data_IF_083543566257
#
_entry.id   IF_083543566257
#
_cell.length_a   1.000
_cell.length_b   1.000
_cell.length_c   1.000
_cell.angle_alpha   90.00
_cell.angle_beta   90.00
_cell.angle_gamma   90.00
#
_symmetry.space_group_name_H-M   'P 1'
#
loop_
_entity.id
_entity.type
_entity.pdbx_description
1 polymer ?
#
# COMPACT_ATOMS: atom_id res chain seq x y z
N UNK A 1 -4.60 -24.51 17.41
CA UNK A 1 -2.97 -24.43 15.98
C UNK A 1 -2.87 -23.21 15.99
N UNK A 2 -1.65 -22.46 16.22
CA UNK A 2 -1.44 -21.65 15.86
C UNK A 2 -0.53 -21.67 14.73
N UNK A 3 -0.94 -21.72 12.96
CA UNK A 3 -0.04 -21.39 11.77
C UNK A 3 0.39 -19.85 12.03
N UNK A 4 1.67 -20.34 11.49
CA UNK A 4 2.83 -18.84 11.53
C UNK A 4 2.95 -19.21 10.14
N UNK A 5 2.67 -18.05 9.04
CA UNK A 5 2.86 -17.71 7.59
C UNK A 5 3.65 -16.88 7.46
N UNK A 6 4.88 -17.39 7.24
CA UNK A 6 5.77 -16.97 6.86
C UNK A 6 5.63 -15.72 5.60
N UNK A 7 5.17 -14.18 5.47
CA UNK A 7 5.25 -13.88 4.07
C UNK A 7 6.48 -13.30 4.40
N UNK A 8 7.15 -13.53 2.47
CA UNK A 8 8.49 -12.58 1.91
C UNK A 8 8.72 -11.03 1.64
N UNK A 9 9.87 -10.61 2.42
CA UNK A 9 9.75 -8.96 1.99
C UNK A 9 11.16 -9.05 1.13
N UNK A 10 10.03 -8.96 -0.25
CA UNK A 10 10.66 -7.93 -1.03
C UNK A 10 11.54 -6.86 -0.94
N UNK A 11 12.74 -6.39 0.01
CA UNK A 11 13.54 -5.36 0.23
C UNK A 11 14.09 -4.70 -0.67
N UNK A 12 13.62 -3.16 -0.66
CA UNK A 12 13.98 -1.97 -1.58
C UNK A 12 15.16 -1.22 -0.61
N UNK A 13 15.83 -1.26 -0.39
CA UNK A 13 16.78 -0.37 1.06
C UNK A 13 17.50 0.61 0.07
N UNK A 14 17.26 1.57 0.19
CA UNK A 14 18.21 3.00 0.21
C UNK A 14 18.60 3.19 1.27
N UNK A 15 19.62 2.74 1.43
CA UNK A 15 20.44 3.32 2.91
C UNK A 15 21.30 4.22 2.23
N UNK A 16 21.00 5.50 2.85
CA UNK A 16 22.26 6.79 2.67
C UNK A 16 22.10 7.55 3.25
N UNK A 17 22.87 6.99 4.36
CA UNK A 17 23.05 8.19 5.73
C UNK A 17 24.54 8.20 5.38
N UNK A 18 25.14 9.18 5.63
CA UNK A 18 26.13 9.26 6.19
C UNK A 18 26.70 10.12 7.41
N UNK A 19 27.17 9.07 8.26
CA UNK A 19 27.69 10.14 9.71
C UNK A 19 28.56 10.66 9.68
N UNK A 20 28.28 11.83 9.98
CA UNK A 20 29.62 13.05 10.34
C UNK A 20 30.34 12.42 11.39
N UNK A 21 31.93 12.59 10.99
CA UNK A 21 32.71 12.29 11.75
C UNK A 21 32.90 12.26 13.30
N UNK A 22 33.56 11.61 14.08
CA UNK A 22 33.38 12.03 15.79
C UNK A 22 34.58 13.20 15.94
N UNK A 23 34.47 14.03 16.87
CA UNK A 23 34.87 15.07 16.81
C UNK A 23 36.18 14.73 18.29
N UNK A 24 37.46 14.96 18.41
CA UNK A 24 38.25 14.59 19.08
C UNK A 24 38.20 15.41 20.55
N UNK A 25 37.61 14.53 21.86
CA UNK A 25 37.57 15.89 22.99
C UNK A 25 36.82 14.77 24.23
N UNK A 26 35.97 14.12 24.32
CA UNK A 26 35.16 13.31 25.03
C UNK A 26 36.19 12.54 25.77
N UNK A 27 36.09 12.72 27.11
CA UNK A 27 37.21 12.43 28.46
C UNK A 27 36.06 11.12 28.93
N UNK A 28 35.93 10.46 29.64
CA UNK A 28 35.53 8.90 29.99
C UNK A 28 35.59 9.01 31.00
N UNK A 29 34.74 9.79 32.09
CA UNK A 29 34.40 9.57 33.36
C UNK A 29 33.74 8.82 33.61
N UNK A 30 34.31 7.16 33.83
CA UNK A 30 33.68 6.38 35.05
C UNK A 30 34.16 6.81 36.49
N UNK A 31 32.89 6.38 37.40
CA UNK A 31 32.88 5.85 38.71
C UNK A 31 32.33 4.42 38.61
N UNK A 32 33.22 3.65 38.96
CA UNK A 32 33.53 2.69 40.04
C UNK A 32 32.02 2.57 40.78
N UNK A 33 31.79 0.98 40.99
CA UNK A 33 30.90 0.27 41.70
C UNK A 33 31.38 0.09 43.53
N UNK A 34 30.37 0.60 44.01
CA UNK A 34 30.15 0.25 45.52
C UNK A 34 28.78 0.25 45.95
N UNK A 35 28.21 -0.98 46.17
CA UNK A 35 26.86 -1.22 46.63
C UNK A 35 27.27 -1.55 48.17
N UNK A 36 25.65 -1.13 48.93
CA UNK A 36 24.69 -2.12 49.28
C UNK A 36 23.36 -1.81 49.21
N UNK A 37 22.39 -2.56 49.58
CA UNK A 37 21.10 -2.81 49.67
C UNK A 37 20.38 -2.06 50.87
N UNK A 38 19.40 -1.51 51.21
CA UNK A 38 17.94 -2.61 51.17
C UNK A 38 16.81 -2.36 50.99
N UNK A 39 15.90 -3.03 50.28
CA UNK A 39 14.53 -2.57 50.03
C UNK A 39 14.03 -1.46 49.94
N UNK A 40 13.15 -1.54 49.08
CA UNK A 40 11.57 -1.18 48.18
C UNK A 40 11.36 -0.62 47.00
N UNK A 41 10.53 -0.73 46.47
CA UNK A 41 9.81 -0.73 45.41
C UNK A 41 10.50 -0.69 44.13
N UNK A 42 9.89 -1.78 43.20
CA UNK A 42 9.89 -2.02 42.36
C UNK A 42 8.51 -0.70 41.85
N UNK A 43 9.52 -0.18 40.93
CA UNK A 43 8.33 0.57 40.32
C UNK A 43 7.81 0.22 39.56
N UNK A 44 6.20 -0.54 40.34
CA UNK A 44 5.14 -1.45 39.24
C UNK A 44 4.81 -0.16 38.11
N UNK A 45 5.63 -0.10 36.97
CA UNK A 45 5.45 0.23 35.66
C UNK A 45 3.59 -0.03 35.61
N UNK A 46 2.85 0.95 35.79
CA UNK A 46 1.93 0.68 35.69
C UNK A 46 1.07 0.87 34.50
N UNK A 47 0.32 -0.27 34.06
CA UNK A 47 0.11 -0.19 32.61
C UNK A 47 -1.20 0.41 32.75
N UNK A 48 -0.86 2.34 32.87
CA UNK A 48 -2.32 2.45 32.67
C UNK A 48 -2.45 1.93 31.30
N UNK A 49 -3.34 1.39 31.12
CA UNK A 49 -4.73 1.60 29.93
C UNK A 49 -5.40 3.28 29.90
N UNK A 50 -4.42 3.90 29.32
CA UNK A 50 -5.14 5.31 29.02
C UNK A 50 -5.96 5.00 27.85
N UNK A 51 -7.36 5.54 28.30
CA UNK A 51 -8.86 5.27 27.60
C UNK A 51 -8.07 5.43 26.20
N UNK A 52 -9.37 4.52 25.23
CA UNK A 52 -9.06 4.37 23.76
C UNK A 52 -9.10 5.85 23.17
N UNK A 53 -8.22 6.98 23.24
CA UNK A 53 -8.62 7.80 22.44
C UNK A 53 -8.08 7.82 21.42
N UNK A 54 -9.23 7.91 20.39
CA UNK A 54 -9.08 8.12 18.73
C UNK A 54 -7.99 8.83 18.67
N UNK A 55 -7.12 8.40 17.93
CA UNK A 55 -6.18 9.07 17.26
C UNK A 55 -6.06 10.15 16.09
N UNK A 56 -5.87 11.28 16.19
CA UNK A 56 -5.87 11.76 14.90
C UNK A 56 -5.35 11.38 13.71
N UNK A 57 -4.16 10.65 13.72
CA UNK A 57 -3.19 9.89 12.75
C UNK A 57 -4.41 8.83 12.25
N UNK A 58 -4.75 7.98 12.69
CA UNK A 58 -5.75 6.29 12.75
C UNK A 58 -6.88 6.93 11.52
N UNK A 59 -7.73 8.56 11.81
CA UNK A 59 -8.83 8.65 11.49
C UNK A 59 -7.95 9.28 10.18
N UNK A 60 -6.97 9.64 10.22
CA UNK A 60 -6.16 10.46 8.59
C UNK A 60 -6.16 9.26 7.55
N UNK A 61 -4.80 8.31 8.32
CA UNK A 61 -4.93 6.99 7.59
C UNK A 61 -6.24 6.04 7.20
N UNK A 62 -7.03 6.12 7.65
CA UNK A 62 -8.59 5.46 7.39
C UNK A 62 -8.98 6.33 5.94
N UNK A 63 -8.93 8.19 6.05
CA UNK A 63 -9.67 8.54 5.15
C UNK A 63 -8.95 8.64 4.00
N UNK A 64 -7.13 8.44 3.84
CA UNK A 64 -6.43 8.36 2.54
C UNK A 64 -6.16 7.02 2.07
N UNK A 65 -6.25 5.30 2.96
CA UNK A 65 -6.89 4.44 2.38
C UNK A 65 -8.27 4.17 1.65
N UNK A 66 -9.54 5.05 2.29
CA UNK A 66 -10.84 5.07 1.45
C UNK A 66 -10.54 5.76 0.25
N UNK A 67 -9.55 6.87 0.51
CA UNK A 67 -9.60 7.57 -0.78
C UNK A 67 -8.99 7.21 -2.08
N UNK A 68 -7.40 6.62 -1.55
CA UNK A 68 -6.76 5.70 -2.20
C UNK A 68 -7.58 4.56 -2.96
N UNK A 69 -8.64 3.74 -2.15
CA UNK A 69 -9.53 2.45 -3.15
C UNK A 69 -10.37 3.20 -4.14
N UNK A 70 -11.05 4.35 -3.76
CA UNK A 70 -11.38 5.26 -4.71
C UNK A 70 -10.94 5.63 -5.75
N UNK A 71 -9.78 5.97 -5.01
CA UNK A 71 -8.66 6.43 -6.86
C UNK A 71 -8.35 5.49 -7.60
N UNK A 72 -8.08 4.55 -7.47
CA UNK A 72 -8.15 2.77 -8.13
C UNK A 72 -8.60 2.60 -8.93
N UNK A 73 -10.05 2.32 -8.05
CA UNK A 73 -11.37 1.94 -8.73
C UNK A 73 -11.97 3.02 -9.96
N UNK A 74 -11.48 4.43 -9.15
CA UNK A 74 -11.59 5.27 -11.18
C UNK A 74 -10.51 5.19 -11.74
N UNK A 75 -9.07 4.53 -11.85
CA UNK A 75 -8.13 4.64 -13.01
C UNK A 75 -8.32 3.50 -13.42
N UNK A 76 -8.74 2.36 -12.95
CA UNK A 76 -9.12 1.04 -13.21
C UNK A 76 -10.48 0.96 -14.25
N UNK A 77 -11.45 1.80 -13.98
CA UNK A 77 -12.70 2.37 -14.84
C UNK A 77 -12.09 3.15 -15.94
N UNK A 78 -11.35 4.17 -15.31
CA UNK A 78 -11.00 4.93 -16.53
C UNK A 78 -10.06 4.44 -17.94
N UNK A 79 -9.17 3.58 -17.59
CA UNK A 79 -8.40 2.36 -17.90
C UNK A 79 -9.33 1.72 -18.87
N UNK A 80 -10.54 0.76 -18.49
CA UNK A 80 -11.48 0.10 -18.53
C UNK A 80 -12.15 0.90 -20.22
N UNK A 81 -12.62 2.31 -19.77
CA UNK A 81 -13.63 3.44 -20.82
C UNK A 81 -12.59 3.42 -22.06
N UNK A 82 -11.26 3.82 -21.63
CA UNK A 82 -10.33 4.07 -22.59
C UNK A 82 -9.68 3.39 -23.72
N UNK A 83 -9.53 2.13 -22.87
CA UNK A 83 -9.48 0.68 -23.56
C UNK A 83 -10.42 0.10 -24.71
N UNK A 84 -11.68 0.34 -23.98
CA UNK A 84 -13.38 0.09 -25.09
C UNK A 84 -13.14 -0.08 -27.04
N UNK A 85 -13.31 -1.14 -27.10
CA UNK A 85 -13.15 -1.60 -28.69
C UNK A 85 -11.58 -1.06 -29.41
N UNK A 86 -11.21 -0.88 -29.00
CA UNK A 86 -9.74 -0.89 -29.30
C UNK A 86 -9.22 -2.03 -29.44
N UNK A 87 -8.29 -2.54 -30.32
CA UNK A 87 -7.77 -3.81 -30.94
C UNK A 87 -6.79 -4.28 -29.49
N UNK A 88 -7.22 -4.95 -29.71
CA UNK A 88 -6.34 -5.74 -28.33
C UNK A 88 -5.19 -6.92 -29.11
N UNK A 89 -3.86 -6.70 -28.86
CA UNK A 89 -3.50 -7.77 -29.39
C UNK A 89 -3.16 -9.14 -28.46
N UNK A 90 -3.06 -8.97 -26.66
CA UNK A 90 -3.83 -10.24 -25.77
C UNK A 90 -4.83 -10.76 -26.21
N UNK A 91 -4.25 -12.07 -26.52
CA UNK A 91 -5.64 -12.65 -27.13
C UNK A 91 -6.46 -13.34 -25.25
N UNK A 92 -5.90 -12.74 -24.19
CA UNK A 92 -6.35 -13.09 -22.31
C UNK A 92 -7.23 -12.24 -22.38
N UNK A 93 -7.11 -10.70 -22.90
CA UNK A 93 -8.27 -9.49 -23.04
C UNK A 93 -9.05 -9.16 -24.36
N UNK A 94 -8.43 -9.91 -25.14
CA UNK A 94 -9.67 -9.85 -26.45
C UNK A 94 -10.87 -10.19 -26.47
N UNK A 95 -11.40 -9.74 -27.18
CA UNK A 95 -12.93 -10.65 -26.63
C UNK A 95 -12.99 -11.01 -28.57
N UNK A 96 -13.72 -12.01 -28.91
CA UNK A 96 -14.05 -12.72 -29.80
C UNK A 96 -14.04 -12.02 -31.13
N UNK A 97 -13.85 -10.75 -31.33
CA UNK A 97 -13.93 -9.61 -32.61
C UNK A 97 -12.41 -9.18 -32.25
N UNK A 98 -11.49 -9.68 -31.26
CA UNK A 98 -10.34 -9.26 -31.55
C UNK A 98 -10.04 -7.57 -30.47
N UNK A 99 -10.85 -7.19 -30.31
CA UNK A 99 -10.76 -6.27 -29.26
C UNK A 99 -10.96 -5.60 -27.71
N UNK A 100 -10.54 -5.01 -26.99
CA UNK A 100 -11.19 -4.78 -25.71
C UNK A 100 -12.75 -5.06 -25.88
N UNK A 101 -13.10 -5.62 -24.81
CA UNK A 101 -14.77 -5.78 -24.51
C UNK A 101 -15.16 -6.23 -23.07
N UNK A 102 -16.51 -7.37 -23.22
CA UNK A 102 -16.82 -7.51 -22.09
C UNK A 102 -16.04 -8.66 -21.25
N UNK A 103 -14.99 -9.10 -21.97
CA UNK A 103 -13.89 -10.06 -21.59
C UNK A 103 -12.47 -9.21 -20.75
N UNK A 104 -12.47 -8.53 -21.37
CA UNK A 104 -11.07 -7.90 -21.00
C UNK A 104 -11.73 -6.66 -19.77
N UNK A 105 -12.96 -6.44 -20.02
CA UNK A 105 -13.62 -5.45 -18.81
C UNK A 105 -13.68 -6.57 -17.49
N UNK A 106 -14.33 -7.70 -17.88
CA UNK A 106 -14.48 -8.73 -16.85
C UNK A 106 -13.13 -9.03 -16.11
N UNK A 107 -11.97 -9.22 -16.75
CA UNK A 107 -10.39 -9.69 -16.17
C UNK A 107 -10.20 -8.35 -15.44
N UNK A 108 -10.29 -7.17 -16.24
CA UNK A 108 -9.57 -5.62 -15.85
C UNK A 108 -10.83 -5.72 -13.83
N UNK A 109 -12.01 -6.05 -13.88
CA UNK A 109 -12.57 -5.62 -12.56
C UNK A 109 -12.43 -7.29 -11.80
N UNK A 110 -11.85 -7.81 -12.14
CA UNK A 110 -11.43 -9.07 -11.66
C UNK A 110 -10.09 -8.94 -10.94
N UNK A 111 -9.11 -8.23 -11.57
CA UNK A 111 -7.74 -7.65 -10.94
C UNK A 111 -8.54 -6.76 -9.55
N UNK A 112 -8.75 -5.48 -10.00
CA UNK A 112 -9.51 -4.50 -9.22
C UNK A 112 -10.64 -5.50 -7.85
N UNK A 113 -11.09 -6.54 -7.95
CA UNK A 113 -11.72 -7.35 -6.97
C UNK A 113 -10.07 -7.96 -6.30
N UNK A 114 -9.28 -8.35 -6.39
CA UNK A 114 -8.58 -9.51 -5.91
C UNK A 114 -7.40 -7.85 -5.10
N UNK A 115 -7.36 -7.01 -6.16
CA UNK A 115 -6.54 -5.57 -4.83
C UNK A 115 -7.51 -5.53 -3.70
N UNK A 116 -8.94 -5.51 -4.07
CA UNK A 116 -9.63 -4.72 -2.67
C UNK A 116 -10.16 -5.36 -2.04
N UNK A 117 -11.11 -6.82 -2.23
CA UNK A 117 -11.15 -7.33 -1.56
C UNK A 117 -10.35 -7.94 -0.12
N UNK A 118 -8.85 -8.20 -0.14
CA UNK A 118 -8.06 -8.87 1.18
C UNK A 118 -8.29 -7.38 1.97
N UNK A 119 -8.04 -6.29 1.51
CA UNK A 119 -8.68 -5.07 1.67
C UNK A 119 -9.83 -4.87 2.82
N UNK A 120 -10.08 -4.98 2.27
CA UNK A 120 -11.73 -5.21 2.81
C UNK A 120 -11.70 -6.26 3.98
N UNK A 121 -11.36 -7.35 3.69
CA UNK A 121 -11.51 -8.69 4.73
C UNK A 121 -10.51 -8.28 5.68
N UNK A 122 -9.27 -7.55 5.88
CA UNK A 122 -8.27 -6.56 6.78
C UNK A 122 -8.76 -5.50 7.45
N UNK A 123 -9.54 -5.15 7.17
CA UNK A 123 -9.88 -3.41 7.65
C UNK A 123 -9.69 -2.97 9.04
N UNK A 124 -10.12 -4.45 9.68
CA UNK A 124 -9.31 -4.12 11.29
C UNK A 124 -7.98 -3.85 12.00
N UNK A 125 -7.28 -3.94 10.74
CA UNK A 125 -5.84 -4.31 11.01
C UNK A 125 -4.92 -2.38 10.57
N UNK A 126 -5.12 -1.68 11.61
CA UNK A 126 -5.30 -0.41 10.83
C UNK A 126 -4.01 0.10 10.64
N UNK A 127 -2.78 -0.99 11.31
CA UNK A 127 -1.17 -1.11 10.74
C UNK A 127 -1.25 -1.08 9.01
N UNK A 128 -1.97 -1.62 8.42
CA UNK A 128 -2.05 -1.98 7.06
C UNK A 128 -2.55 -1.09 6.04
N UNK A 129 -3.04 -0.22 6.64
CA UNK A 129 -3.70 0.87 5.74
C UNK A 129 -2.71 1.82 5.25
N UNK A 130 -2.02 2.48 5.57
CA UNK A 130 -0.65 3.04 4.75
C UNK A 130 0.00 2.18 3.06
N UNK A 131 0.13 0.83 3.97
CA UNK A 131 0.60 -0.49 2.46
C UNK A 131 -0.16 -0.51 2.05
N UNK A 132 -2.10 -0.64 2.08
CA UNK A 132 -2.88 -0.52 0.85
C UNK A 132 -2.86 0.84 0.80
N UNK A 133 -2.71 2.04 0.60
CA UNK A 133 -3.29 3.03 0.34
C UNK A 133 -1.69 3.08 -0.89
N UNK A 134 -0.77 3.04 -0.20
CA UNK A 134 0.64 3.00 -1.41
C UNK A 134 0.23 2.07 -2.43
N UNK A 135 -0.14 0.80 -2.22
CA UNK A 135 -0.30 -0.26 -3.38
C UNK A 135 -1.60 0.40 -4.12
N UNK A 136 -2.77 0.88 -3.76
CA UNK A 136 -3.87 1.52 -4.60
C UNK A 136 -3.39 2.64 -5.33
N UNK A 137 -2.65 3.70 -4.73
CA UNK A 137 -2.03 4.85 -5.65
C UNK A 137 -0.98 4.33 -6.80
N UNK A 138 -0.51 3.30 -6.46
CA UNK A 138 0.66 2.78 -7.34
C UNK A 138 0.52 2.23 -8.52
N UNK A 139 -0.71 1.38 -8.40
CA UNK A 139 -1.81 0.43 -9.52
C UNK A 139 -2.42 1.93 -10.30
N UNK A 140 -3.32 3.01 -9.56
CA UNK A 140 -4.01 3.59 -9.68
C UNK A 140 -2.97 4.44 -10.87
N UNK A 141 -1.45 5.20 -10.67
CA UNK A 141 -1.00 5.81 -11.26
C UNK A 141 -0.33 4.65 -12.65
N UNK A 142 -0.19 3.49 -12.80
CA UNK A 142 -0.21 2.70 -13.49
C UNK A 142 -1.07 2.72 -14.59
N UNK A 143 -2.26 2.34 -13.81
CA UNK A 143 -3.96 2.45 -15.16
C UNK A 143 -4.00 3.41 -15.58
N UNK A 144 -3.78 4.74 -14.82
CA UNK A 144 -3.76 6.25 -15.50
C UNK A 144 -3.37 6.11 -16.39
N UNK A 145 -1.77 5.96 -16.48
CA UNK A 145 -1.34 5.74 -17.78
C UNK A 145 -1.61 5.33 -18.63
N UNK A 146 -1.55 3.99 -18.54
CA UNK A 146 -2.79 2.79 -19.51
C UNK A 146 -3.38 3.81 -20.34
N UNK A 147 -4.37 4.48 -19.50
CA UNK A 147 -5.38 4.98 -19.83
C UNK A 147 -5.05 6.07 -21.00
N UNK A 148 -4.47 7.30 -20.43
CA UNK A 148 -3.75 8.11 -20.95
C UNK A 148 -3.30 7.93 -22.28
N UNK A 149 -2.41 6.66 -21.91
CA UNK A 149 -1.52 6.01 -23.40
C UNK A 149 -3.25 5.34 -24.47
N UNK A 150 -4.09 4.64 -23.99
CA UNK A 150 -5.06 4.79 -25.01
C UNK A 150 -5.41 6.04 -25.84
N UNK A 151 -5.77 6.53 -25.12
CA UNK A 151 -6.73 7.94 -25.39
C UNK A 151 -5.57 8.60 -27.04
N UNK A 152 -4.47 8.22 -26.75
CA UNK A 152 -3.68 8.05 -27.84
C UNK A 152 -3.98 7.77 -29.56
N UNK A 153 -4.43 6.12 -28.71
CA UNK A 153 -4.74 5.54 -29.99
C UNK A 153 -5.82 5.63 -30.44
N UNK A 154 -5.78 5.32 -31.51
CA UNK A 154 -7.28 5.53 -32.62
C UNK A 154 -8.15 4.62 -32.62
N UNK A 155 -9.21 4.55 -32.36
CA UNK A 155 -10.09 2.98 -32.10
C UNK A 155 -10.24 2.50 -33.49
N UNK A 156 -10.24 1.29 -33.47
CA UNK A 156 -10.42 0.26 -34.24
C UNK A 156 -12.10 0.93 -35.32
N UNK A 157 -12.94 1.13 -34.53
CA UNK A 157 -14.45 1.35 -34.82
C UNK A 157 -14.88 3.04 -35.83
N UNK A 158 -14.32 2.73 -36.87
CA UNK A 158 -15.54 3.92 -37.77
C UNK A 158 -14.90 3.39 -39.11
N UNK A 159 -15.02 2.19 -39.74
CA UNK A 159 -15.48 1.82 -41.13
C UNK A 159 -17.25 1.08 -41.53
N UNK A 160 -17.93 2.43 -41.65
CA UNK A 160 -19.56 2.08 -42.02
C UNK A 160 -19.81 3.27 -42.96
#
# INVERSE_FOLDING_TARGET
MRSKLFFLLVGCALALSAQPPLQPGQVNTSPEITAPKPAAASPIVQKTTIANVDDPHDKFMERLWIASMVTDVGATSFDAVTSWGKREGNSLLASSNGTFGGKGLAIKAGFAAAVLIPQICLRKHKELRGIFAMGNFGQAGIFTGTAIHNLQIRSAATIH
#
